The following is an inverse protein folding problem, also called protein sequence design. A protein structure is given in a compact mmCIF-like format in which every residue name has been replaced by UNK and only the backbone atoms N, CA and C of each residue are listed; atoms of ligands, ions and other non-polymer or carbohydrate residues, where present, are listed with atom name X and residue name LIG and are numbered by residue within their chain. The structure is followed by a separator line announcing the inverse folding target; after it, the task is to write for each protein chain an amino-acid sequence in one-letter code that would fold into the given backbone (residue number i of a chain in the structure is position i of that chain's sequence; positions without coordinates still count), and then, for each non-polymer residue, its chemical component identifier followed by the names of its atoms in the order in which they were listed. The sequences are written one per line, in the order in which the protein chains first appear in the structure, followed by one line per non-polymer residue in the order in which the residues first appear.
data_IF_533912491983
#
_entry.id   IF_533912491983
#
_cell.length_a   1.000
_cell.length_b   1.000
_cell.length_c   1.000
_cell.angle_alpha   90.00
_cell.angle_beta   90.00
_cell.angle_gamma   90.00
#
_symmetry.space_group_name_H-M   'P 1'
#
loop_
_entity.id
_entity.type
_entity.pdbx_description
1 polymer ?
#
# COMPACT_ATOMS: atom_id res chain seq x y z
N UNK A 1 4.12 6.83 -68.45
CA UNK A 1 5.73 6.71 -67.60
C UNK A 1 5.14 6.01 -66.29
N UNK A 2 6.00 4.68 -66.66
CA UNK A 2 6.48 3.84 -65.36
C UNK A 2 5.50 3.68 -64.20
N UNK A 3 4.78 2.42 -64.09
CA UNK A 3 3.87 1.98 -62.87
C UNK A 3 5.20 1.58 -61.61
N UNK A 4 4.12 1.22 -60.56
CA UNK A 4 4.48 0.15 -59.68
C UNK A 4 3.64 -0.09 -58.21
N UNK A 5 3.10 -1.45 -58.03
CA UNK A 5 2.54 -1.94 -57.19
C UNK A 5 3.10 -2.12 -56.12
N UNK A 6 2.54 -2.89 -55.18
CA UNK A 6 2.76 -3.20 -53.76
C UNK A 6 3.12 -3.37 -52.56
N UNK A 7 2.52 -3.68 -51.38
CA UNK A 7 2.35 -4.23 -50.47
C UNK A 7 3.56 -4.73 -49.65
N UNK A 8 4.02 -4.74 -48.10
CA UNK A 8 4.48 -5.47 -47.08
C UNK A 8 3.75 -4.67 -45.81
N UNK A 9 3.17 -4.86 -45.22
CA UNK A 9 2.87 -6.70 -44.38
C UNK A 9 3.73 -6.78 -42.89
N UNK A 10 3.45 -6.72 -41.72
CA UNK A 10 3.48 -6.98 -40.46
C UNK A 10 4.23 -6.09 -39.56
N UNK A 11 3.69 -6.27 -38.15
CA UNK A 11 4.77 -5.87 -36.94
C UNK A 11 3.38 -5.27 -35.93
N UNK A 12 3.03 -6.33 -34.93
CA UNK A 12 2.21 -6.21 -33.71
C UNK A 12 2.92 -5.46 -32.84
N UNK A 13 2.74 -4.65 -31.80
CA UNK A 13 2.33 -5.01 -30.13
C UNK A 13 2.13 -3.25 -30.03
N UNK A 14 1.21 -3.52 -28.87
CA UNK A 14 1.46 -2.73 -27.74
C UNK A 14 2.05 -1.02 -27.28
N UNK A 15 1.28 -0.44 -27.66
CA UNK A 15 0.96 0.81 -26.79
C UNK A 15 -0.14 1.89 -26.95
N UNK A 16 -1.56 1.35 -25.81
CA UNK A 16 -2.49 2.25 -25.91
C UNK A 16 -2.75 1.62 -24.15
N UNK A 17 -2.40 3.19 -23.96
CA UNK A 17 -2.93 3.36 -22.25
C UNK A 17 -2.62 4.76 -21.88
N UNK A 18 -1.50 5.45 -22.69
CA UNK A 18 -1.47 6.45 -21.57
C UNK A 18 -1.51 7.61 -22.66
N UNK A 19 -2.64 7.91 -23.37
CA UNK A 19 -3.19 9.41 -24.27
C UNK A 19 -4.45 9.74 -23.44
N UNK A 20 -5.37 8.77 -22.88
CA UNK A 20 -6.22 9.37 -22.59
C UNK A 20 -6.26 9.87 -20.85
N UNK A 21 -5.40 9.94 -20.17
CA UNK A 21 -5.18 10.53 -19.36
C UNK A 21 -4.78 12.03 -19.09
N UNK A 22 -4.43 12.26 -20.19
CA UNK A 22 -3.36 13.47 -20.62
C UNK A 22 -4.50 14.44 -21.02
N UNK A 23 -5.47 13.94 -22.11
CA UNK A 23 -6.35 14.44 -22.64
C UNK A 23 -7.21 15.24 -21.70
N UNK A 24 -7.97 14.35 -20.66
CA UNK A 24 -8.32 14.88 -18.97
C UNK A 24 -8.26 15.94 -18.87
N UNK A 25 -7.48 16.09 -18.30
CA UNK A 25 -6.53 16.85 -17.25
C UNK A 25 -6.69 18.00 -17.94
N UNK A 26 -6.02 18.57 -19.53
CA UNK A 26 -6.31 20.03 -20.00
C UNK A 26 -7.65 20.39 -20.49
N UNK A 27 -8.84 19.65 -19.89
CA UNK A 27 -10.30 19.91 -19.44
C UNK A 27 -10.78 20.29 -18.65
N UNK A 28 -10.12 19.52 -17.50
CA UNK A 28 -10.22 19.95 -16.23
C UNK A 28 -9.73 21.30 -15.59
N UNK A 29 -8.84 22.05 -15.99
CA UNK A 29 -8.36 23.29 -16.25
C UNK A 29 -9.45 24.44 -16.31
N UNK A 30 -9.86 24.38 -17.45
CA UNK A 30 -10.93 24.90 -18.26
C UNK A 30 -12.26 25.66 -17.32
N UNK A 31 -12.46 24.19 -16.64
CA UNK A 31 -14.05 23.80 -15.95
C UNK A 31 -14.26 24.15 -14.73
N UNK A 32 -12.96 23.92 -13.62
CA UNK A 32 -13.05 24.49 -12.74
C UNK A 32 -13.27 26.41 -12.57
N UNK A 33 -12.85 27.04 -13.18
CA UNK A 33 -12.81 28.12 -13.27
C UNK A 33 -14.44 28.77 -13.86
N UNK A 34 -15.10 27.69 -14.75
CA UNK A 34 -16.48 28.02 -15.23
C UNK A 34 -17.69 27.35 -14.62
N UNK A 35 -17.14 26.67 -13.46
CA UNK A 35 -18.69 25.73 -12.82
C UNK A 35 -19.43 26.39 -11.76
N UNK A 36 -20.91 26.76 -12.19
CA UNK A 36 -21.06 27.54 -10.76
C UNK A 36 -22.22 26.61 -9.79
N UNK A 37 -21.76 25.42 -9.72
CA UNK A 37 -22.78 24.68 -8.58
C UNK A 37 -22.07 23.32 -8.04
N UNK A 38 -22.42 23.23 -6.93
CA UNK A 38 -22.12 21.79 -6.01
C UNK A 38 -22.73 20.74 -6.31
N UNK A 39 -23.82 20.58 -7.09
CA UNK A 39 -24.56 19.58 -8.14
C UNK A 39 -23.22 18.55 -8.61
N UNK A 40 -22.85 19.91 -9.07
CA UNK A 40 -21.73 18.66 -10.68
C UNK A 40 -20.29 18.05 -9.80
N UNK A 41 -19.72 18.63 -8.92
CA UNK A 41 -19.23 18.37 -8.30
C UNK A 41 -19.48 16.58 -7.80
N UNK A 42 -20.45 16.84 -6.81
CA UNK A 42 -21.16 15.64 -6.62
C UNK A 42 -21.39 14.54 -7.67
N UNK A 43 -21.33 14.82 -8.96
CA UNK A 43 -21.53 13.62 -9.67
C UNK A 43 -20.31 13.31 -10.52
N UNK A 44 -19.40 13.91 -10.19
CA UNK A 44 -18.19 13.32 -11.08
C UNK A 44 -17.11 12.41 -9.53
N UNK A 45 -17.68 13.03 -8.59
CA UNK A 45 -16.52 12.31 -7.46
C UNK A 45 -17.57 11.08 -7.76
N UNK A 46 -18.98 10.81 -7.93
CA UNK A 46 -19.62 9.53 -7.58
C UNK A 46 -19.33 8.52 -8.61
N UNK A 47 -18.67 8.89 -9.71
CA UNK A 47 -18.13 8.54 -10.84
C UNK A 47 -16.79 8.28 -10.75
N UNK A 48 -16.01 8.76 -10.03
CA UNK A 48 -14.77 8.03 -9.92
C UNK A 48 -14.57 7.14 -8.65
N UNK A 49 -15.69 7.56 -7.90
CA UNK A 49 -15.24 6.13 -6.69
C UNK A 49 -16.27 5.07 -7.68
N UNK A 50 -16.98 4.90 -8.39
CA UNK A 50 -17.22 3.47 -9.16
C UNK A 50 -16.38 2.81 -10.59
N UNK A 51 -15.52 3.88 -10.56
CA UNK A 51 -13.92 3.21 -11.00
C UNK A 51 -12.70 2.29 -9.61
N UNK A 52 -13.29 2.68 -8.78
CA UNK A 52 -12.28 2.58 -7.50
C UNK A 52 -12.60 1.05 -6.94
N UNK A 53 -14.18 1.16 -6.98
CA UNK A 53 -14.68 0.45 -6.48
C UNK A 53 -14.86 -1.16 -7.08
N UNK A 54 -14.86 -1.30 -8.15
CA UNK A 54 -14.62 -2.17 -9.04
C UNK A 54 -13.22 -3.06 -8.66
N UNK A 55 -11.96 -2.42 -8.49
CA UNK A 55 -11.02 -2.78 -8.15
C UNK A 55 -10.73 -3.12 -6.30
N UNK A 56 -11.50 -2.69 -5.06
CA UNK A 56 -12.04 -2.89 -3.93
C UNK A 56 -12.77 -4.68 -3.85
N UNK A 57 -13.73 -4.40 -5.05
CA UNK A 57 -14.71 -5.66 -4.90
C UNK A 57 -13.67 -6.92 -5.69
N UNK A 58 -12.88 -6.34 -6.69
CA UNK A 58 -11.72 -7.55 -7.63
C UNK A 58 -10.92 -8.17 -5.93
N UNK A 59 -10.01 -7.32 -4.99
CA UNK A 59 -9.60 -7.38 -4.16
C UNK A 59 -10.61 -8.76 -2.32
N UNK A 60 -11.84 -8.60 -2.47
CA UNK A 60 -12.87 -9.38 -2.21
C UNK A 60 -12.90 -10.83 -2.70
N UNK A 61 -11.88 -11.20 -2.95
CA UNK A 61 -11.45 -12.73 -3.54
C UNK A 61 -11.55 -13.91 -2.74
N UNK A 62 -12.15 -14.84 -3.29
CA UNK A 62 -11.90 -15.94 -2.58
C UNK A 62 -10.82 -16.60 -2.28
N UNK A 63 -9.88 -15.99 -2.70
CA UNK A 63 -7.99 -16.29 -2.64
C UNK A 63 -7.52 -15.77 -1.13
N UNK A 64 -8.51 -15.09 -0.10
CA UNK A 64 -8.30 -15.01 1.28
C UNK A 64 -8.28 -16.00 2.25
N UNK A 65 -9.17 -16.99 1.77
CA UNK A 65 -9.73 -17.76 2.54
C UNK A 65 -8.17 -19.26 2.29
N UNK A 66 -8.01 -19.33 1.06
CA UNK A 66 -6.68 -19.92 0.41
C UNK A 66 -5.63 -20.01 1.15
N UNK A 67 -5.09 -18.52 1.73
CA UNK A 67 -3.53 -18.42 2.59
C UNK A 67 -3.04 -18.42 3.53
N UNK A 68 -4.42 -19.11 4.51
CA UNK A 68 -4.20 -19.45 5.92
C UNK A 68 -2.98 -20.76 6.28
N UNK A 69 -2.60 -20.77 7.16
CA UNK A 69 -1.47 -21.65 7.15
C UNK A 69 -2.36 -22.94 7.21
N UNK A 70 -1.90 -23.71 6.20
CA UNK A 70 -2.57 -25.11 5.49
C UNK A 70 -2.77 -25.73 6.57
N UNK A 71 -2.26 -26.16 7.86
CA UNK A 71 -2.69 -26.17 9.17
C UNK A 71 -4.03 -26.34 9.79
N UNK A 72 -4.70 -24.95 10.02
CA UNK A 72 -5.79 -24.42 10.73
C UNK A 72 -6.94 -24.31 9.44
N UNK A 73 -6.64 -24.35 8.12
CA UNK A 73 -7.59 -25.05 7.18
C UNK A 73 -8.06 -26.15 7.23
N UNK A 74 -7.16 -27.05 7.41
CA UNK A 74 -7.30 -28.47 7.24
C UNK A 74 -8.10 -28.78 8.32
N UNK A 75 -7.77 -28.30 9.59
CA UNK A 75 -8.60 -28.72 10.97
C UNK A 75 -9.89 -28.59 11.25
N UNK A 76 -10.12 -27.21 10.42
CA UNK A 76 -11.73 -26.47 10.09
C UNK A 76 -12.11 -26.93 9.27
N UNK A 77 -12.14 -27.60 8.16
CA UNK A 77 -12.08 -28.39 7.44
C UNK A 77 -13.21 -29.80 7.81
N UNK A 78 -12.01 -30.70 8.43
CA UNK A 78 -12.34 -32.03 9.00
C UNK A 78 -13.32 -31.70 10.04
N UNK A 79 -13.17 -30.67 10.65
CA UNK A 79 -14.45 -30.62 11.93
C UNK A 79 -15.81 -30.43 11.11
N UNK A 80 -15.47 -29.43 10.21
CA UNK A 80 -16.96 -28.93 9.32
C UNK A 80 -17.84 -30.33 8.57
N UNK A 81 -16.50 -31.21 7.79
CA UNK A 81 -17.05 -32.86 7.16
C UNK A 81 -17.74 -33.41 8.07
N UNK A 82 -17.01 -33.76 9.26
CA UNK A 82 -17.24 -34.29 10.45
C UNK A 82 -18.61 -33.90 10.98
N UNK A 83 -18.77 -32.59 11.57
CA UNK A 83 -20.19 -31.75 11.99
C UNK A 83 -21.00 -32.17 10.86
N UNK A 84 -21.03 -32.16 9.49
CA UNK A 84 -22.01 -32.51 8.59
C UNK A 84 -22.24 -33.90 8.53
N UNK A 85 -21.56 -34.97 8.42
CA UNK A 85 -21.87 -36.41 8.46
C UNK A 85 -22.84 -36.44 9.43
N UNK A 86 -22.35 -36.06 10.63
CA UNK A 86 -23.29 -36.34 11.90
C UNK A 86 -24.60 -35.93 11.92
N UNK A 87 -24.53 -34.69 10.87
CA UNK A 87 -25.86 -33.85 11.15
C UNK A 87 -26.85 -34.90 9.84
N UNK A 88 -26.41 -35.41 8.95
CA UNK A 88 -26.93 -36.58 7.72
C UNK A 88 -27.37 -37.63 8.50
N UNK A 89 -26.69 -37.66 9.52
CA UNK A 89 -26.84 -39.58 10.73
C UNK A 89 -28.19 -39.48 11.36
N UNK A 90 -27.89 -37.87 12.11
CA UNK A 90 -29.07 -37.24 12.77
C UNK A 90 -30.41 -37.47 12.65
N UNK A 91 -30.65 -36.79 10.92
CA UNK A 91 -31.25 -37.04 9.97
C UNK A 91 -32.12 -38.34 9.54
N UNK A 92 -31.34 -38.99 9.34
CA UNK A 92 -31.75 -40.24 8.75
C UNK A 92 -32.58 -41.39 9.96
N UNK A 93 -32.05 -40.99 11.40
CA UNK A 93 -32.04 -41.72 12.64
C UNK A 93 -33.56 -40.98 13.15
N UNK A 94 -33.69 -39.63 12.41
CA UNK A 94 -34.98 -38.81 12.82
C UNK A 94 -36.00 -39.64 11.85
N UNK A 95 -35.80 -39.49 10.54
CA UNK A 95 -36.68 -40.30 9.65
C UNK A 95 -37.22 -41.76 10.09
N UNK A 96 -36.50 -42.69 10.90
CA UNK A 96 -36.26 -44.08 11.57
C UNK A 96 -37.03 -43.85 12.88
N UNK A 97 -37.42 -42.74 13.25
CA UNK A 97 -37.72 -42.60 14.65
C UNK A 97 -37.24 -43.32 15.98
N UNK A 98 -36.31 -43.03 15.53
CA UNK A 98 -34.89 -43.02 16.94
C UNK A 98 -34.33 -41.96 17.42
N UNK A 99 -35.54 -41.55 17.77
CA UNK A 99 -35.66 -40.24 19.08
C UNK A 99 -34.30 -40.04 19.62
N UNK A 100 -33.84 -41.13 20.50
CA UNK A 100 -32.76 -40.95 21.72
C UNK A 100 -31.49 -40.97 20.71
N UNK A 101 -31.26 -41.42 19.81
CA UNK A 101 -29.77 -41.36 18.93
C UNK A 101 -29.56 -40.31 17.91
N UNK A 102 -31.02 -39.59 17.26
CA UNK A 102 -30.73 -38.33 16.70
C UNK A 102 -30.52 -37.34 18.00
N UNK A 103 -31.20 -37.51 18.60
CA UNK A 103 -30.71 -36.14 19.90
C UNK A 103 -29.12 -36.63 19.99
N UNK A 104 -28.94 -37.23 20.50
CA UNK A 104 -27.23 -37.33 20.58
C UNK A 104 -26.41 -36.81 19.22
N UNK A 105 -27.15 -37.55 17.92
CA UNK A 105 -25.77 -36.85 17.02
C UNK A 105 -26.18 -35.44 16.47
N UNK A 106 -27.18 -34.74 16.79
CA UNK A 106 -28.09 -33.40 16.72
C UNK A 106 -26.72 -32.97 17.91
N UNK A 107 -26.41 -32.74 18.99
CA UNK A 107 -26.18 -32.02 20.06
C UNK A 107 -24.38 -31.94 19.32
N UNK A 108 -24.05 -33.37 19.13
CA UNK A 108 -22.65 -33.12 18.71
C UNK A 108 -22.16 -32.62 17.78
N UNK A 109 -23.29 -32.99 16.29
CA UNK A 109 -23.19 -31.75 15.12
C UNK A 109 -22.77 -30.46 15.36
N UNK A 110 -23.86 -30.19 16.30
CA UNK A 110 -24.20 -28.38 16.89
C UNK A 110 -23.16 -27.90 17.39
N UNK A 111 -22.45 -28.95 18.49
CA UNK A 111 -20.86 -28.47 18.75
C UNK A 111 -20.15 -28.31 18.18
N UNK A 112 -19.65 -28.92 17.09
CA UNK A 112 -18.79 -29.13 16.15
C UNK A 112 -18.86 -28.01 15.18
N UNK A 113 -19.91 -28.16 15.01
CA UNK A 113 -20.51 -26.55 13.97
C UNK A 113 -20.16 -25.50 14.31
N UNK A 114 -20.28 -24.97 15.54
CA UNK A 114 -20.08 -24.33 16.08
C UNK A 114 -18.78 -23.81 16.98
N UNK A 115 -18.24 -24.75 17.02
CA UNK A 115 -16.46 -24.55 17.00
C UNK A 115 -16.08 -24.62 15.77
N UNK A 116 -16.31 -25.25 14.85
CA UNK A 116 -15.56 -24.58 13.46
C UNK A 116 -16.03 -23.10 12.96
N UNK A 117 -17.15 -22.71 13.38
CA UNK A 117 -17.51 -21.24 13.23
C UNK A 117 -16.46 -20.32 14.15
N UNK A 118 -16.10 -20.75 15.55
CA UNK A 118 -15.37 -20.01 16.30
C UNK A 118 -14.00 -19.90 15.74
N UNK A 119 -13.60 -21.17 14.80
CA UNK A 119 -11.95 -21.17 14.93
C UNK A 119 -11.98 -20.37 13.65
N UNK A 120 -12.66 -20.46 12.69
CA UNK A 120 -12.69 -19.61 11.18
C UNK A 120 -12.76 -17.87 11.69
N UNK A 121 -14.08 -17.94 12.36
CA UNK A 121 -13.53 -15.87 13.13
C UNK A 121 -12.58 -15.97 14.05
N UNK A 122 -11.58 -16.70 14.26
CA UNK A 122 -10.35 -16.54 15.52
C UNK A 122 -9.38 -16.68 14.48
N UNK A 123 -9.67 -17.58 12.81
CA UNK A 123 -8.37 -17.49 12.07
C UNK A 123 -8.64 -16.45 11.28
N UNK A 124 -9.87 -15.81 10.61
CA UNK A 124 -10.07 -14.12 10.22
C UNK A 124 -9.56 -13.21 11.50
N UNK A 125 -9.36 -13.33 12.41
CA UNK A 125 -8.92 -12.43 13.56
C UNK A 125 -7.75 -12.58 13.10
N UNK A 126 -6.99 -13.93 12.97
CA UNK A 126 -5.67 -13.66 13.27
C UNK A 126 -4.49 -13.61 12.08
N UNK A 127 -5.26 -13.75 10.98
CA UNK A 127 -4.78 -13.52 9.29
C UNK A 127 -4.83 -11.85 9.09
N UNK A 128 -5.76 -10.96 9.87
CA UNK A 128 -5.78 -9.66 9.66
C UNK A 128 -4.16 -9.30 10.30
N UNK A 129 -3.74 -10.07 11.97
CA UNK A 129 -2.93 -9.59 12.85
C UNK A 129 -1.67 -9.81 11.82
N UNK A 130 -1.43 -10.76 10.70
CA UNK A 130 -0.27 -11.09 10.32
C UNK A 130 -0.02 -10.17 9.35
N UNK A 131 -1.01 -9.37 8.12
CA UNK A 131 -0.73 -8.24 7.72
C UNK A 131 -0.53 -7.24 8.03
N UNK A 132 -0.25 -6.98 9.73
CA UNK A 132 -0.13 -5.92 10.23
C UNK A 132 1.62 -5.86 10.42
N UNK A 133 1.95 -7.00 9.81
CA UNK A 133 3.45 -6.83 9.97
C UNK A 133 4.23 -6.81 9.11
N UNK A 134 3.67 -6.42 7.72
CA UNK A 134 4.59 -6.01 6.43
C UNK A 134 5.33 -4.95 6.21
N UNK A 135 6.22 -4.46 6.24
CA UNK A 135 6.59 -3.23 5.68
C UNK A 135 6.83 -3.35 4.29
N UNK A 136 5.95 -2.04 3.76
CA UNK A 136 6.49 -2.24 1.95
C UNK A 136 7.89 -1.40 1.78
N UNK A 137 8.45 -1.73 0.30
CA UNK A 137 9.35 -1.24 0.31
C UNK A 137 8.99 0.00 -0.90
N UNK A 138 9.58 0.77 -0.26
CA UNK A 138 9.35 2.30 -0.97
C UNK A 138 10.45 2.85 -1.40
N UNK A 139 11.77 3.04 -1.15
CA UNK A 139 12.97 3.18 -1.92
C UNK A 139 14.30 2.80 -1.67
N UNK A 140 15.19 3.07 -2.54
CA UNK A 140 16.69 2.61 -1.84
C UNK A 140 17.57 3.80 -2.45
N UNK A 141 18.09 4.06 -1.61
CA UNK A 141 19.38 5.60 -1.84
C UNK A 141 20.38 4.88 -2.02
N UNK A 142 21.42 5.45 -2.73
CA UNK A 142 23.11 5.03 -3.00
C UNK A 142 23.57 6.43 -2.75
N UNK A 143 24.71 6.63 -1.93
CA UNK A 143 25.33 7.92 -1.97
C UNK A 143 26.99 7.35 -2.06
N UNK A 144 27.07 8.69 -3.05
CA UNK A 144 29.18 8.70 -3.25
C UNK A 144 29.17 10.78 -2.96
N UNK A 145 30.57 10.17 -2.28
CA UNK A 145 30.65 11.07 -1.59
C UNK A 145 31.57 11.66 -3.03
N UNK A 146 31.61 13.62 -2.91
CA UNK A 146 31.88 13.86 -3.83
C UNK A 146 32.83 15.59 -3.44
N UNK A 147 32.79 15.78 -2.14
CA UNK A 147 33.60 16.62 -0.98
C UNK A 147 33.08 16.28 0.01
N UNK A 148 33.76 17.25 1.02
CA UNK A 148 33.32 17.50 2.62
C UNK A 148 31.92 17.43 2.78
N UNK A 149 30.76 16.76 3.17
CA UNK A 149 29.95 17.33 3.44
C UNK A 149 28.87 17.17 2.06
N UNK A 150 29.19 16.95 0.90
CA UNK A 150 28.69 16.74 -0.57
C UNK A 150 28.73 15.47 -1.10
N UNK A 151 27.54 15.24 -1.57
CA UNK A 151 27.25 13.77 -1.31
C UNK A 151 26.21 14.15 -3.41
N UNK A 152 26.63 12.81 -4.23
CA UNK A 152 25.85 12.51 -4.96
C UNK A 152 24.95 11.21 -4.08
N UNK A 153 23.35 11.64 -4.48
CA UNK A 153 22.57 10.89 -4.16
C UNK A 153 21.72 10.29 -4.79
N UNK A 154 21.53 8.56 -5.74
CA UNK A 154 21.12 8.06 -6.24
C UNK A 154 19.54 7.17 -5.73
N UNK A 155 18.83 7.54 -6.16
CA UNK A 155 17.52 7.38 -5.41
C UNK A 155 16.65 6.18 -6.84
N UNK A 156 16.11 4.90 -6.07
CA UNK A 156 15.79 4.54 -6.82
C UNK A 156 13.98 3.90 -6.23
N UNK A 157 12.93 4.14 -6.74
CA UNK A 157 11.39 4.17 -6.03
C UNK A 157 11.37 2.93 -6.09
N UNK A 158 10.49 1.88 -5.72
CA UNK A 158 9.71 1.04 -5.93
C UNK A 158 9.39 1.03 -7.12
N UNK A 159 8.48 1.73 -7.00
CA UNK A 159 7.10 1.96 -8.42
C UNK A 159 7.71 2.44 -9.63
N UNK A 160 8.91 2.89 -9.31
CA UNK A 160 9.64 3.50 -10.52
C UNK A 160 11.08 2.59 -11.25
N UNK A 161 11.04 2.25 -12.57
CA UNK A 161 12.02 1.65 -13.00
C UNK A 161 13.08 2.68 -13.46
N UNK A 162 13.04 3.79 -12.96
CA UNK A 162 14.12 4.86 -13.42
C UNK A 162 14.72 5.51 -12.17
N UNK A 163 15.94 5.43 -11.91
CA UNK A 163 16.76 5.98 -10.67
C UNK A 163 17.08 7.59 -11.04
N UNK A 164 16.91 8.40 -9.93
CA UNK A 164 17.26 9.66 -10.33
C UNK A 164 18.37 10.07 -8.97
N UNK A 165 18.81 10.96 -9.65
CA UNK A 165 20.63 11.82 -8.89
C UNK A 165 20.00 12.82 -8.09
N UNK A 166 20.21 12.93 -7.02
CA UNK A 166 20.40 14.31 -6.29
C UNK A 166 21.58 14.97 -5.72
N UNK A 167 21.91 15.92 -5.82
CA UNK A 167 23.31 16.80 -4.98
C UNK A 167 22.91 17.40 -3.56
N UNK A 168 23.33 16.78 -3.05
CA UNK A 168 22.98 16.81 -1.36
C UNK A 168 23.94 17.42 -0.38
N UNK A 169 24.49 18.36 0.26
CA UNK A 169 24.76 19.07 1.20
C UNK A 169 24.70 19.08 2.66
N UNK A 170 25.71 18.57 3.61
CA UNK A 170 25.32 18.15 4.67
C UNK A 170 25.98 16.33 5.52
N UNK A 171 25.73 16.47 6.56
CA UNK A 171 26.03 15.40 7.16
C UNK A 171 25.04 14.10 7.32
N UNK A 172 23.80 14.41 7.15
CA UNK A 172 22.54 13.61 7.17
C UNK A 172 21.89 13.77 5.95
N UNK A 173 21.45 12.69 5.67
CA UNK A 173 19.72 12.92 4.35
C UNK A 173 19.08 12.40 5.61
N UNK A 174 17.54 13.17 4.71
CA UNK A 174 16.48 13.36 5.32
C UNK A 174 14.96 13.02 4.55
N UNK A 175 14.34 12.06 4.44
CA UNK A 175 13.53 11.64 3.10
C UNK A 175 12.08 12.12 3.75
N UNK A 176 11.35 12.91 3.41
CA UNK A 176 10.04 12.90 4.21
C UNK A 176 8.65 12.19 3.17
N UNK A 177 7.56 11.99 4.23
CA UNK A 177 6.39 11.55 3.22
C UNK A 177 5.51 12.12 3.92
N UNK A 178 4.04 12.03 3.34
CA UNK A 178 3.12 12.01 4.10
C UNK A 178 1.87 10.39 3.91
N UNK A 179 1.39 10.35 5.15
CA UNK A 179 0.87 8.89 5.42
C UNK A 179 -0.52 9.34 5.47
N UNK A 180 -1.47 8.55 4.52
CA UNK A 180 -2.83 8.41 5.29
C UNK A 180 -2.89 7.32 5.73
N UNK A 181 -3.52 7.04 7.31
CA UNK A 181 -3.48 5.88 7.35
C UNK A 181 -5.52 5.47 7.59
N UNK A 182 -6.17 3.98 7.02
CA UNK A 182 -7.25 3.91 7.26
C UNK A 182 -7.54 3.41 8.53
N UNK A 183 -8.79 3.30 8.93
CA UNK A 183 -9.97 3.06 10.13
C UNK A 183 -9.65 1.26 9.97
N UNK A 184 -9.33 0.52 11.12
CA UNK A 184 -9.37 -0.73 11.00
C UNK A 184 -10.46 -1.59 10.15
N UNK A 185 -11.82 -1.29 9.78
CA UNK A 185 -12.69 -1.93 8.67
C UNK A 185 -12.35 -1.92 7.36
N UNK A 186 -11.88 -0.68 6.87
CA UNK A 186 -11.18 -0.37 5.92
C UNK A 186 -9.67 -1.45 5.23
N UNK A 187 -8.84 -0.96 6.85
CA UNK A 187 -7.63 -2.53 6.84
C UNK A 187 -7.89 -3.59 6.37
N UNK A 188 -8.75 -4.02 6.98
CA UNK A 188 -9.54 -5.43 7.07
C UNK A 188 -10.10 -5.48 5.47
N UNK A 189 -10.24 -5.16 5.21
CA UNK A 189 -10.89 -5.28 3.63
C UNK A 189 -10.16 -5.13 2.30
N UNK A 190 -8.53 -5.21 2.87
CA UNK A 190 -7.84 -5.24 1.69
C UNK A 190 -7.12 -3.94 1.50
N UNK A 191 -6.82 -2.70 1.49
CA UNK A 191 -7.14 -1.39 1.64
C UNK A 191 -5.42 -0.82 2.90
N UNK A 192 -4.54 -1.45 1.84
CA UNK A 192 -2.99 -0.67 2.51
C UNK A 192 -3.04 1.03 2.97
N UNK A 193 -2.21 1.56 3.65
CA UNK A 193 -2.12 2.97 3.53
C UNK A 193 -1.30 3.25 2.58
N UNK A 194 -2.19 4.92 2.12
CA UNK A 194 -1.70 5.59 1.16
C UNK A 194 -0.33 6.63 1.74
N UNK A 195 0.96 6.64 0.53
CA UNK A 195 1.78 7.52 1.03
C UNK A 195 2.34 8.06 0.31
N UNK A 196 2.80 9.07 0.40
CA UNK A 196 3.74 10.09 -1.20
C UNK A 196 4.66 10.43 -0.59
N UNK A 197 5.79 9.97 -0.98
CA UNK A 197 7.31 10.84 -0.89
C UNK A 197 6.85 11.82 -1.26
N UNK A 198 7.82 13.37 -0.56
CA UNK A 198 7.50 14.68 -0.94
C UNK A 198 8.61 15.06 -1.23
N UNK A 199 9.50 14.69 -0.29
CA UNK A 199 11.63 15.51 -0.03
C UNK A 199 11.98 15.00 0.30
N UNK A 200 13.21 14.78 -0.61
CA UNK A 200 14.88 14.65 0.17
C UNK A 200 15.85 15.86 0.20
N UNK A 201 16.32 15.67 1.46
CA UNK A 201 16.93 17.23 1.68
C UNK A 201 18.36 16.39 2.54
N UNK A 202 19.27 17.09 2.26
CA UNK A 202 20.84 17.00 3.39
C UNK A 202 20.38 17.77 4.44
N UNK A 203 20.55 17.46 5.62
CA UNK A 203 21.24 17.66 6.95
C UNK A 203 22.55 18.11 7.49
N UNK A 204 22.11 18.90 8.51
CA UNK A 204 23.67 19.38 9.23
C UNK A 204 23.25 19.29 10.74
N UNK A 205 24.50 18.47 11.25
CA UNK A 205 24.49 17.93 12.59
C UNK A 205 24.71 19.26 13.60
N UNK A 206 25.65 19.75 12.98
CA UNK A 206 25.62 21.35 14.18
C UNK A 206 24.33 22.21 13.42
N UNK A 207 24.46 23.01 14.65
CA UNK A 207 22.54 23.77 14.81
C UNK A 207 23.14 25.28 14.02
N UNK A 208 24.77 25.52 14.10
CA UNK A 208 24.52 26.90 13.68
C UNK A 208 25.29 26.35 12.35
N UNK A 209 25.39 25.35 11.57
CA UNK A 209 25.91 25.11 10.44
C UNK A 209 24.46 24.68 9.73
N UNK A 210 23.40 24.27 10.43
CA UNK A 210 22.19 23.87 9.71
C UNK A 210 21.23 25.58 9.64
N UNK A 211 21.92 26.49 10.13
CA UNK A 211 21.48 28.04 9.96
C UNK A 211 21.77 28.82 8.79
N UNK A 212 23.38 28.21 8.75
CA UNK A 212 24.26 29.31 7.60
C UNK A 212 25.15 28.69 6.60
N UNK A 213 24.80 27.26 6.90
CA UNK A 213 25.15 26.50 5.14
C UNK A 213 24.20 26.44 4.19
N UNK A 214 24.50 26.39 2.91
CA UNK A 214 23.78 26.04 1.97
C UNK A 214 22.99 24.83 2.15
N UNK A 215 21.46 24.24 2.61
CA UNK A 215 20.94 23.45 2.36
C UNK A 215 20.22 23.14 1.49
N UNK A 216 20.16 21.35 0.84
CA UNK A 216 19.75 21.34 -0.29
C UNK A 216 18.22 20.21 -0.30
N UNK A 217 17.24 20.68 -0.94
CA UNK A 217 16.09 20.34 -0.59
C UNK A 217 15.43 20.24 -2.53
N UNK A 218 15.33 18.73 -2.27
CA UNK A 218 14.71 18.09 -3.58
C UNK A 218 13.00 17.72 -3.77
N UNK A 219 12.50 18.20 -4.30
CA UNK A 219 10.76 17.82 -4.30
C UNK A 219 10.45 16.21 -4.87
N UNK A 220 10.87 15.73 -4.48
CA UNK A 220 10.13 14.06 -5.51
C UNK A 220 8.37 14.00 -5.73
N UNK A 221 8.18 14.52 -5.14
CA UNK A 221 6.80 15.02 -6.24
C UNK A 221 7.01 15.43 -7.95
N UNK A 222 7.03 14.23 -8.71
CA UNK A 222 6.75 14.65 -10.00
C UNK A 222 4.90 15.48 -10.43
N UNK A 223 3.90 15.30 -9.89
CA UNK A 223 2.83 15.91 -10.37
C UNK A 223 2.24 16.13 -8.88
N UNK A 224 1.78 17.25 -8.54
CA UNK A 224 0.71 17.88 -8.21
C UNK A 224 -0.77 17.04 -8.51
N UNK A 225 -1.24 16.11 -8.17
CA UNK A 225 -2.16 15.54 -8.24
C UNK A 225 -3.30 16.08 -7.53
N UNK A 226 -4.71 15.23 -7.20
CA UNK A 226 -5.31 15.99 -6.26
C UNK A 226 -5.02 16.07 -4.91
N UNK A 227 -5.01 16.88 -4.59
CA UNK A 227 -4.17 17.33 -3.31
C UNK A 227 -5.58 16.63 -2.04
N UNK A 228 -4.94 15.59 -1.87
CA UNK A 228 -6.37 14.83 -1.37
C UNK A 228 -5.44 15.26 0.39
N UNK A 229 -4.69 16.02 0.67
CA UNK A 229 -4.42 17.03 1.17
C UNK A 229 -5.06 18.09 1.95
N UNK A 230 -5.67 19.05 0.84
CA UNK A 230 -6.60 19.99 0.77
C UNK A 230 -7.86 19.46 1.39
N UNK A 231 -8.07 18.32 0.21
CA UNK A 231 -9.59 17.89 0.60
C UNK A 231 -9.84 17.48 1.58
N UNK A 232 -8.97 16.34 2.71
CA UNK A 232 -9.21 16.07 4.01
C UNK A 232 -9.38 17.37 5.21
N UNK A 233 -8.55 18.08 4.79
CA UNK A 233 -8.49 19.48 5.53
C UNK A 233 -10.15 20.40 5.58
N UNK A 234 -10.66 20.62 4.09
CA UNK A 234 -11.48 20.96 4.13
C UNK A 234 -12.93 20.39 4.76
N UNK A 235 -13.05 18.91 4.42
CA UNK A 235 -14.18 18.33 4.39
C UNK A 235 -14.00 17.45 5.65
N UNK A 236 -13.48 17.03 6.54
CA UNK A 236 -13.32 16.11 7.11
C UNK A 236 -14.72 15.05 7.17
N UNK A 237 -15.83 14.96 7.68
CA UNK A 237 -17.17 14.58 7.43
C UNK A 237 -16.64 13.86 6.18
N UNK A 238 -16.32 14.17 5.20
CA UNK A 238 -16.65 12.87 4.08
C UNK A 238 -15.95 11.82 4.06
N UNK A 239 -14.47 11.84 4.91
CA UNK A 239 -13.83 10.65 4.82
C UNK A 239 -13.74 10.06 6.06
N UNK A 240 -14.71 9.44 6.70
CA UNK A 240 -14.64 8.91 8.07
C UNK A 240 -14.06 7.59 8.22
N UNK A 241 -13.88 6.75 7.17
CA UNK A 241 -13.08 5.88 7.03
C UNK A 241 -11.26 6.08 7.50
N UNK A 242 -11.11 7.53 7.55
CA UNK A 242 -9.44 7.73 7.78
C UNK A 242 -9.28 7.72 8.81
N UNK A 243 -8.15 6.98 9.27
CA UNK A 243 -7.95 7.15 10.86
C UNK A 243 -7.05 8.16 11.45
N UNK A 244 -5.98 8.51 10.56
CA UNK A 244 -5.02 9.57 10.92
C UNK A 244 -3.97 9.76 9.61
N UNK A 245 -4.08 11.28 9.46
CA UNK A 245 -3.30 11.65 8.68
C UNK A 245 -2.01 12.35 9.37
N UNK A 246 -0.54 12.07 8.59
CA UNK A 246 0.80 12.08 9.54
C UNK A 246 1.73 12.61 8.66
N UNK A 247 2.89 13.08 8.61
CA UNK A 247 4.15 13.34 8.13
C UNK A 247 5.17 12.48 8.97
N UNK A 248 5.78 11.48 8.07
CA UNK A 248 7.13 10.93 8.66
C UNK A 248 7.90 11.56 8.19
N UNK A 249 9.22 11.18 8.63
CA UNK A 249 10.68 11.41 8.03
C UNK A 249 11.82 9.94 8.61
N UNK A 250 12.60 9.79 8.15
CA UNK A 250 13.68 9.22 8.24
C UNK A 250 14.68 9.73 7.96
N UNK A 251 15.98 9.52 8.98
CA UNK A 251 17.20 10.39 8.83
C UNK A 251 18.11 9.33 8.85
N UNK A 252 19.25 9.47 8.65
CA UNK A 252 20.61 8.90 9.09
C UNK A 252 22.28 9.43 7.86
N UNK A 253 22.93 8.87 8.80
CA UNK A 253 24.27 9.33 7.94
C UNK A 253 24.54 9.45 6.78
N UNK A 254 25.12 10.31 6.02
CA UNK A 254 25.79 10.37 4.45
C UNK A 254 27.07 9.64 4.58
N UNK A 255 27.40 8.40 3.96
CA UNK A 255 28.87 8.23 3.90
C UNK A 255 29.26 7.44 2.37
N UNK A 256 30.49 7.66 2.23
CA UNK A 256 30.76 7.13 1.13
C UNK A 256 30.35 6.01 0.86
N UNK A 257 29.87 5.48 -0.31
CA UNK A 257 29.23 4.12 -0.83
C UNK A 257 28.32 3.63 -0.38
N UNK A 258 27.78 4.04 1.25
CA UNK A 258 26.60 3.69 1.50
C UNK A 258 25.48 3.52 1.23
N UNK A 259 24.52 2.68 1.38
CA UNK A 259 23.69 2.12 1.07
C UNK A 259 22.09 1.74 1.45
N UNK A 260 21.34 2.15 1.70
CA UNK A 260 19.85 2.00 2.70
C UNK A 260 18.89 1.80 1.76
N UNK A 261 18.31 0.84 2.20
CA UNK A 261 16.68 0.43 2.31
C UNK A 261 15.64 0.78 3.17
N UNK A 262 14.69 1.83 2.03
CA UNK A 262 13.72 2.19 2.95
C UNK A 262 12.78 1.49 2.85
N UNK A 263 11.51 1.30 3.92
CA UNK A 263 10.45 0.73 4.16
C UNK A 263 9.72 1.86 4.35
N UNK A 264 8.26 1.25 4.44
CA UNK A 264 7.15 1.51 4.77
C UNK A 264 6.30 1.17 5.93
N UNK A 265 6.02 1.29 7.37
CA UNK A 265 6.04 0.09 8.42
C UNK A 265 4.81 1.03 8.66
N UNK A 266 3.88 0.36 9.91
CA UNK A 266 2.52 0.53 10.61
C UNK A 266 3.36 2.59 11.44
N UNK A 267 4.46 2.69 11.73
CA UNK A 267 4.77 3.94 12.65
C UNK A 267 5.07 4.65 11.60
N UNK A 268 5.93 4.65 10.23
CA UNK A 268 6.16 5.67 9.72
C UNK A 268 7.62 4.92 8.96
N UNK A 269 7.99 5.54 7.92
CA UNK A 269 9.72 5.37 7.40
C UNK A 269 10.17 4.61 8.16
N UNK A 270 11.10 3.92 7.61
CA UNK A 270 12.10 3.00 8.12
C UNK A 270 13.46 3.26 7.34
N UNK A 271 14.31 3.28 7.70
CA UNK A 271 15.28 3.27 6.54
C UNK A 271 16.45 2.27 7.73
N UNK A 272 17.41 0.91 6.65
CA UNK A 272 17.97 0.30 7.16
C UNK A 272 19.42 0.20 6.21
N UNK A 273 20.69 0.19 6.44
CA UNK A 273 21.75 -0.47 5.71
C UNK A 273 21.22 -1.65 5.09
N UNK A 274 22.01 -1.27 4.37
CA UNK A 274 21.93 -2.72 3.16
C UNK A 274 23.42 -3.27 2.60
N UNK A 275 24.31 -2.26 3.46
CA UNK A 275 26.39 -2.76 3.25
C UNK A 275 26.95 -2.09 4.32
N UNK A 276 28.12 -2.59 4.09
CA UNK A 276 29.20 -2.55 5.08
C UNK A 276 29.37 -0.90 5.20
N UNK A 277 29.47 0.00 4.63
CA UNK A 277 29.67 1.28 4.15
C UNK A 277 27.96 2.26 5.34
N UNK A 278 27.02 1.60 4.63
CA UNK A 278 26.06 2.02 5.47
C UNK A 278 25.97 1.46 6.85
N UNK A 279 26.50 0.31 7.28
CA UNK A 279 26.69 0.19 8.27
C UNK A 279 27.15 0.87 9.50
N UNK A 280 28.29 0.94 9.20
CA UNK A 280 29.72 2.30 9.56
C UNK A 280 28.95 3.21 10.04
N UNK A 281 28.49 3.83 8.86
CA UNK A 281 27.85 5.53 9.22
C UNK A 281 27.16 5.22 10.39
N UNK A 282 26.26 4.47 10.51
CA UNK A 282 25.46 4.84 11.71
C UNK A 282 26.34 4.16 12.67
N UNK A 283 27.06 3.30 12.59
CA UNK A 283 28.04 3.27 14.13
C UNK A 283 28.68 4.47 14.86
N UNK A 284 29.37 5.21 13.68
CA UNK A 284 30.12 6.41 13.99
C UNK A 284 29.30 7.76 14.27
N UNK A 285 27.89 6.99 14.29
CA UNK A 285 26.81 8.34 14.64
C UNK A 285 26.52 8.63 15.99
N UNK A 286 27.15 10.09 16.59
CA UNK A 286 27.06 10.47 17.64
C UNK A 286 26.22 11.95 17.54
#
# INVERSE_FOLDING_TARGET
MIASNCSFSAGISLISFNHSITAYIYTFDYITESAPNHTTIKHLYLRDMSEIIPGIISKISLDNVLQLPLEVNVIAGLIVFTGLLLAVIAFARLRQKRLLSAGIYSSISTVLLVLAVALIALSMNLYTYNRISHEQDVAEIVFKQLGPQYYSATISLADEHQNTEYMIKGDEWQLDTRIIKWRPPVYLAGLDSLYRLERISGRYRDVEEEKTENRTVYSLTKNEGLDIWSITKHYPSWLPWIDAYYGSATYLPMHDSARFKITLSQTGLLARPVNEAGEESIQFWD
#
